data_IF_427224727670
#
_entry.id   IF_427224727670
#
_cell.length_a   1.000
_cell.length_b   1.000
_cell.length_c   1.000
_cell.angle_alpha   90.00
_cell.angle_beta   90.00
_cell.angle_gamma   90.00
#
_symmetry.space_group_name_H-M   'P 1'
#
loop_
_entity.id
_entity.type
_entity.pdbx_description
1 polymer ?
#
# COMPACT_ATOMS: atom_id res chain seq x y z
N UNK A 1 -35.69 35.25 41.40
CA UNK A 1 -34.35 35.87 40.26
C UNK A 1 -33.14 35.27 40.67
N UNK A 2 -32.44 35.04 40.78
CA UNK A 2 -31.03 34.54 41.51
C UNK A 2 -31.03 32.73 40.77
N UNK A 3 -32.00 32.18 41.39
CA UNK A 3 -32.18 31.27 40.67
C UNK A 3 -32.30 30.65 38.92
N UNK A 4 -32.99 31.92 37.70
CA UNK A 4 -33.36 32.00 36.85
C UNK A 4 -31.94 32.57 36.13
N UNK A 5 -31.03 33.21 37.05
CA UNK A 5 -29.31 33.37 36.63
C UNK A 5 -28.56 32.24 36.16
N UNK A 6 -28.80 31.70 37.40
CA UNK A 6 -28.29 30.52 37.46
C UNK A 6 -28.43 29.73 36.41
N UNK A 7 -29.45 29.29 36.09
CA UNK A 7 -29.92 28.70 35.09
C UNK A 7 -29.57 28.61 33.52
N UNK A 8 -29.84 30.29 33.41
CA UNK A 8 -29.01 30.66 32.17
C UNK A 8 -27.75 30.82 32.24
N UNK A 9 -27.07 30.90 32.69
CA UNK A 9 -25.46 30.16 33.05
C UNK A 9 -25.10 28.91 32.93
N UNK A 10 -25.94 28.25 33.56
CA UNK A 10 -25.80 26.60 32.95
C UNK A 10 -26.11 26.38 31.59
N UNK A 11 -27.02 27.06 31.33
CA UNK A 11 -27.49 26.27 29.62
C UNK A 11 -26.32 26.80 28.89
N UNK A 12 -25.63 28.13 29.32
CA UNK A 12 -24.74 29.01 27.94
C UNK A 12 -23.68 28.07 28.44
N UNK A 13 -23.00 27.57 29.40
CA UNK A 13 -21.79 26.58 29.48
C UNK A 13 -22.11 25.21 28.59
N UNK A 14 -23.64 24.78 28.76
CA UNK A 14 -23.93 23.46 28.07
C UNK A 14 -23.45 24.01 26.60
N UNK A 15 -24.78 24.86 26.26
CA UNK A 15 -24.41 25.40 24.57
C UNK A 15 -22.86 25.63 23.97
N UNK A 16 -22.02 26.19 24.92
CA UNK A 16 -20.23 26.51 24.84
C UNK A 16 -20.06 25.22 24.33
N UNK A 17 -20.30 23.86 25.04
CA UNK A 17 -19.74 22.72 24.98
C UNK A 17 -20.19 21.77 23.89
N UNK A 18 -21.22 21.92 23.57
CA UNK A 18 -21.95 21.47 23.05
C UNK A 18 -21.69 22.03 21.38
N UNK A 19 -21.46 23.00 21.04
CA UNK A 19 -21.34 23.99 19.98
C UNK A 19 -20.18 23.38 18.89
N UNK A 20 -18.50 23.21 19.67
CA UNK A 20 -17.44 22.62 19.14
C UNK A 20 -17.78 21.27 18.79
N UNK A 21 -18.39 20.66 19.39
CA UNK A 21 -18.67 19.24 19.19
C UNK A 21 -19.63 18.98 17.79
N UNK A 22 -20.56 19.78 17.73
CA UNK A 22 -21.60 19.64 17.05
C UNK A 22 -20.84 19.78 15.59
N UNK A 23 -19.98 21.09 15.45
CA UNK A 23 -19.17 21.56 14.52
C UNK A 23 -18.00 20.22 13.88
N UNK A 24 -17.68 19.86 14.95
CA UNK A 24 -16.33 18.91 14.95
C UNK A 24 -17.49 17.46 13.83
N UNK A 25 -18.60 17.30 14.49
CA UNK A 25 -19.85 16.49 13.56
C UNK A 25 -19.64 16.42 11.97
N UNK A 26 -20.05 17.85 12.19
CA UNK A 26 -20.46 18.27 10.91
C UNK A 26 -19.08 18.33 9.72
N UNK A 27 -17.88 18.52 10.46
CA UNK A 27 -16.99 19.00 9.54
C UNK A 27 -15.99 17.49 9.51
N UNK A 28 -16.32 16.48 10.67
CA UNK A 28 -16.19 15.19 9.80
C UNK A 28 -17.11 14.18 8.63
N UNK A 29 -18.23 14.57 9.07
CA UNK A 29 -19.30 14.07 8.08
C UNK A 29 -18.80 14.57 6.66
N UNK A 30 -18.75 16.31 6.40
CA UNK A 30 -18.06 16.84 4.88
C UNK A 30 -16.94 16.36 4.74
N UNK A 31 -16.03 15.93 5.59
CA UNK A 31 -15.10 15.05 5.24
C UNK A 31 -15.44 13.58 4.90
N UNK A 32 -16.07 13.05 5.35
CA UNK A 32 -16.31 11.48 4.71
C UNK A 32 -17.32 12.08 3.69
N UNK A 33 -18.04 12.89 3.23
CA UNK A 33 -18.65 13.38 1.93
C UNK A 33 -17.70 13.54 0.92
N UNK A 34 -16.56 14.56 1.40
CA UNK A 34 -15.96 14.82 -0.08
C UNK A 34 -14.45 13.34 -0.31
N UNK A 35 -14.35 12.47 0.78
CA UNK A 35 -13.48 11.68 0.01
C UNK A 35 -14.58 10.28 -0.98
N UNK A 36 -16.00 10.49 -0.17
CA UNK A 36 -16.74 9.61 -1.11
C UNK A 36 -16.86 10.06 -2.35
N UNK A 37 -16.83 11.58 -2.57
CA UNK A 37 -16.78 12.07 -3.94
C UNK A 37 -15.70 11.64 -4.73
N UNK A 38 -14.74 12.54 -3.99
CA UNK A 38 -13.58 12.18 -4.97
C UNK A 38 -13.30 10.95 -5.40
N UNK A 39 -13.18 9.72 -4.25
CA UNK A 39 -13.87 8.33 -4.78
C UNK A 39 -14.20 7.67 -6.13
N UNK A 40 -15.69 8.33 -5.87
CA UNK A 40 -16.88 7.95 -7.03
C UNK A 40 -16.46 8.61 -8.26
N UNK A 41 -15.57 9.94 -8.25
CA UNK A 41 -15.10 10.73 -9.63
C UNK A 41 -14.01 10.04 -10.34
N UNK A 42 -12.81 9.67 -8.92
CA UNK A 42 -11.61 8.77 -9.26
C UNK A 42 -12.14 7.45 -9.89
N UNK A 43 -13.10 6.66 -9.60
CA UNK A 43 -13.87 5.36 -10.24
C UNK A 43 -14.40 6.03 -11.46
N UNK A 44 -15.30 6.43 -11.42
CA UNK A 44 -15.45 6.73 -12.57
C UNK A 44 -14.77 7.77 -13.73
N UNK A 45 -13.43 8.37 -13.79
CA UNK A 45 -12.15 8.30 -14.32
C UNK A 45 -11.50 6.87 -14.96
N UNK A 46 -11.38 6.44 -13.97
CA UNK A 46 -10.37 4.97 -14.21
C UNK A 46 -11.38 4.09 -15.24
N UNK A 47 -12.62 3.92 -14.70
CA UNK A 47 -13.30 2.97 -16.02
C UNK A 47 -13.27 3.87 -17.06
N UNK A 48 -13.24 5.10 -17.49
CA UNK A 48 -13.32 5.50 -18.51
C UNK A 48 -11.98 5.43 -19.52
N UNK A 49 -10.75 5.68 -18.32
CA UNK A 49 -9.73 5.13 -19.20
C UNK A 49 -9.44 4.21 -19.51
N UNK A 50 -9.68 2.93 -18.41
CA UNK A 50 -9.50 1.62 -18.49
C UNK A 50 -10.41 1.15 -20.36
N UNK A 51 -11.47 1.84 -20.48
CA UNK A 51 -12.41 1.65 -21.81
C UNK A 51 -11.73 2.24 -23.07
N UNK A 52 -11.10 3.65 -22.73
CA UNK A 52 -10.52 4.48 -23.84
C UNK A 52 -8.92 3.72 -23.71
N UNK A 53 -8.20 2.83 -23.01
CA UNK A 53 -7.01 2.47 -23.12
C UNK A 53 -6.19 2.58 -24.25
N UNK A 54 -6.48 1.74 -25.78
CA UNK A 54 -6.18 1.82 -26.88
C UNK A 54 -5.79 2.94 -27.33
N UNK A 55 -6.96 3.29 -27.44
CA UNK A 55 -6.68 5.34 -28.11
C UNK A 55 -5.80 6.02 -27.19
N UNK A 56 -5.95 5.96 -25.74
CA UNK A 56 -4.65 6.94 -25.31
C UNK A 56 -3.10 6.48 -25.37
N UNK A 57 -3.37 5.23 -25.40
CA UNK A 57 -1.73 5.06 -25.29
C UNK A 57 -1.22 4.68 -26.93
N UNK A 58 -1.83 4.51 -27.98
CA UNK A 58 -1.66 5.30 -29.35
C UNK A 58 -1.58 6.45 -29.55
N UNK A 59 -2.37 7.69 -28.66
CA UNK A 59 -2.26 9.14 -29.13
C UNK A 59 -0.99 9.45 -28.52
N UNK A 60 -0.36 9.07 -26.98
CA UNK A 60 0.80 8.91 -26.55
C UNK A 60 1.69 8.73 -27.05
N UNK A 61 1.67 7.55 -28.37
CA UNK A 61 2.90 6.88 -29.07
C UNK A 61 3.18 7.91 -30.01
N UNK A 62 2.28 8.32 -30.49
CA UNK A 62 2.46 9.18 -32.03
C UNK A 62 2.87 10.01 -31.42
N UNK A 63 3.04 11.07 -30.04
CA UNK A 63 3.41 11.86 -29.34
C UNK A 63 4.74 11.68 -29.31
N UNK A 64 5.18 10.86 -28.59
CA UNK A 64 6.74 10.39 -28.30
C UNK A 64 7.25 10.16 -29.64
N UNK A 65 6.64 9.14 -30.61
CA UNK A 65 7.13 9.02 -32.52
C UNK A 65 7.78 10.59 -32.66
N UNK A 66 6.74 11.43 -32.72
CA UNK A 66 6.89 12.80 -33.42
C UNK A 66 8.09 13.66 -32.88
N UNK A 67 7.98 13.65 -31.38
CA UNK A 67 9.30 14.23 -30.72
C UNK A 67 10.57 13.83 -30.57
N UNK A 68 10.62 12.42 -30.67
CA UNK A 68 12.33 11.97 -30.40
C UNK A 68 12.59 11.18 -31.63
N UNK A 69 13.72 11.10 -31.41
CA UNK A 69 14.53 10.05 -32.16
C UNK A 69 14.36 9.03 -32.26
N UNK A 70 14.26 7.92 -33.17
CA UNK A 70 14.09 6.44 -33.28
C UNK A 70 14.81 5.74 -32.09
N UNK A 71 15.95 6.39 -31.28
CA UNK A 71 16.74 5.15 -30.73
C UNK A 71 16.17 5.44 -29.28
N UNK A 72 15.62 7.54 -29.33
CA UNK A 72 15.15 7.34 -27.88
C UNK A 72 13.78 7.18 -27.65
N UNK A 73 13.15 6.93 -28.78
CA UNK A 73 11.68 6.16 -28.70
C UNK A 73 11.64 4.67 -28.28
N UNK A 74 12.08 4.11 -29.17
CA UNK A 74 12.98 2.62 -28.84
C UNK A 74 12.92 2.39 -26.76
N UNK A 75 13.92 3.47 -26.54
CA UNK A 75 14.73 3.19 -25.57
C UNK A 75 12.67 3.59 -24.03
N UNK A 76 12.12 4.46 -24.63
CA UNK A 76 11.25 5.20 -23.88
C UNK A 76 10.13 4.07 -23.83
N UNK A 77 9.74 3.56 -25.09
CA UNK A 77 8.71 1.87 -25.48
C UNK A 77 9.37 1.43 -24.34
N UNK A 78 10.48 0.94 -24.34
CA UNK A 78 10.92 -0.45 -23.61
C UNK A 78 10.72 -0.24 -21.94
N UNK A 79 11.34 1.27 -21.35
CA UNK A 79 11.15 1.63 -20.24
C UNK A 79 9.39 1.57 -19.60
N UNK A 80 8.42 1.95 -20.72
CA UNK A 80 6.86 1.87 -20.23
C UNK A 80 6.47 0.25 -20.50
N UNK A 81 7.12 -0.40 -21.17
CA UNK A 81 7.04 -1.73 -21.36
C UNK A 81 7.12 -2.19 -20.10
N UNK A 82 8.51 -2.15 -19.53
CA UNK A 82 8.98 -2.80 -17.97
C UNK A 82 8.26 -2.36 -17.12
N UNK A 83 7.96 -0.79 -17.01
CA UNK A 83 6.83 -0.22 -16.12
C UNK A 83 5.81 -1.20 -15.84
N UNK A 84 5.11 -0.75 -17.09
CA UNK A 84 3.93 -1.76 -16.93
C UNK A 84 3.76 -3.49 -16.71
N UNK A 85 4.98 -4.25 -16.91
CA UNK A 85 5.19 -5.39 -16.38
C UNK A 85 5.14 -5.49 -14.58
N UNK A 86 6.23 -4.53 -14.76
CA UNK A 86 6.62 -4.37 -12.80
C UNK A 86 5.24 -4.38 -11.87
N UNK A 87 4.93 -3.06 -12.17
CA UNK A 87 3.63 -2.94 -11.64
C UNK A 87 2.18 -3.68 -11.82
N UNK A 88 2.33 -4.29 -12.96
CA UNK A 88 1.14 -4.98 -13.11
C UNK A 88 1.45 -6.76 -12.52
N UNK A 89 2.58 -7.12 -12.36
CA UNK A 89 3.04 -7.86 -11.49
C UNK A 89 3.29 -7.69 -10.39
N UNK A 90 3.28 -7.30 -9.56
CA UNK A 90 3.80 -6.58 -8.23
C UNK A 90 1.94 -6.51 -7.63
N UNK A 91 1.37 -5.53 -8.58
CA UNK A 91 -0.11 -4.92 -8.14
C UNK A 91 -0.97 -5.93 -7.74
N UNK A 92 -1.27 -6.85 -9.13
CA UNK A 92 -2.01 -8.07 -9.17
C UNK A 92 -1.53 -9.13 -7.99
N UNK A 93 -0.14 -9.40 -7.72
CA UNK A 93 0.15 -10.29 -6.85
C UNK A 93 0.06 -9.92 -5.51
N UNK A 94 -0.15 -8.69 -5.51
CA UNK A 94 -0.07 -8.07 -3.29
C UNK A 94 -1.91 -8.00 -3.79
N UNK A 95 -2.66 -8.07 -4.78
CA UNK A 95 -4.10 -8.46 -4.36
C UNK A 95 -4.24 -9.65 -3.82
N UNK A 96 -3.81 -10.54 -4.79
CA UNK A 96 -4.26 -11.80 -4.57
C UNK A 96 -3.62 -12.52 -3.37
N UNK A 97 -2.31 -11.72 -2.41
CA UNK A 97 -1.81 -11.99 -1.53
C UNK A 97 -2.95 -11.68 -0.32
N UNK A 98 -2.82 -10.69 -0.15
CA UNK A 98 -3.82 -10.01 0.08
C UNK A 98 -5.55 -10.83 0.50
N UNK A 99 -5.66 -11.28 -0.78
CA UNK A 99 -6.93 -11.47 -0.34
C UNK A 99 -7.12 -13.13 -0.29
N UNK A 100 -5.59 -13.83 -0.25
CA UNK A 100 -5.73 -15.49 0.42
C UNK A 100 -5.42 -14.95 2.06
N UNK A 101 -4.67 -13.86 2.57
CA UNK A 101 -4.74 -13.45 3.83
C UNK A 101 -5.98 -13.15 4.54
N UNK A 102 -6.70 -12.90 3.97
CA UNK A 102 -8.21 -12.40 4.80
C UNK A 102 -8.99 -13.70 4.44
N UNK A 103 -9.13 -14.37 3.90
CA UNK A 103 -9.43 -15.34 3.71
C UNK A 103 -9.23 -16.41 4.94
N UNK A 104 -7.59 -16.76 4.61
CA UNK A 104 -7.23 -17.51 5.92
C UNK A 104 -6.79 -16.64 7.20
N UNK A 105 -6.98 -15.99 7.26
CA UNK A 105 -7.80 -14.95 8.27
C UNK A 105 -8.95 -15.23 9.08
N UNK A 106 -10.08 -15.34 8.05
CA UNK A 106 -11.63 -15.17 8.28
C UNK A 106 -11.75 -16.73 8.53
N UNK A 107 -11.00 -17.92 8.25
CA UNK A 107 -10.63 -19.04 8.51
C UNK A 107 -10.34 -19.21 9.99
N UNK A 108 -9.37 -19.04 9.91
CA UNK A 108 -8.65 -19.51 11.49
C UNK A 108 -9.57 -19.11 12.73
N UNK A 109 -10.09 -17.21 12.67
CA UNK A 109 -10.86 -16.58 13.45
C UNK A 109 -12.07 -17.04 13.31
N UNK A 110 -12.83 -17.94 12.51
CA UNK A 110 -14.12 -18.56 12.60
C UNK A 110 -13.92 -20.20 13.62
N UNK A 111 -12.61 -20.60 13.58
CA UNK A 111 -12.75 -22.08 13.98
C UNK A 111 -11.88 -21.71 15.58
N UNK A 112 -11.58 -20.78 15.58
CA UNK A 112 -11.28 -19.82 16.97
C UNK A 112 -11.93 -19.88 17.60
N UNK A 113 -13.97 -19.41 17.06
CA UNK A 113 -14.37 -18.82 18.04
C UNK A 113 -14.76 -17.25 18.12
N UNK A 114 -13.55 -16.84 17.32
CA UNK A 114 -13.89 -15.05 17.65
C UNK A 114 -14.70 -14.31 17.27
N UNK A 115 -14.78 -13.04 18.13
CA UNK A 115 -16.06 -12.59 17.70
C UNK A 115 -15.56 -11.52 16.85
N UNK A 116 -16.77 -10.82 16.30
CA UNK A 116 -16.02 -9.71 14.98
C UNK A 116 -15.13 -10.36 13.90
N UNK A 117 -14.66 -11.72 13.49
CA UNK A 117 -14.52 -12.33 12.91
C UNK A 117 -13.90 -11.96 11.21
N UNK A 118 -15.32 -11.55 10.66
CA UNK A 118 -15.26 -11.04 9.24
C UNK A 118 -14.49 -9.23 9.24
N UNK A 119 -14.62 -8.77 10.59
CA UNK A 119 -14.74 -7.52 10.31
C UNK A 119 -12.69 -7.05 10.61
N UNK A 120 -12.17 -7.85 11.48
CA UNK A 120 -11.15 -8.27 11.51
C UNK A 120 -10.00 -8.80 10.12
N UNK A 121 -11.19 -10.25 9.78
CA UNK A 121 -10.00 -10.65 8.52
C UNK A 121 -10.19 -9.94 7.31
N UNK A 122 -11.24 -8.56 7.56
CA UNK A 122 -11.30 -7.94 6.10
C UNK A 122 -10.56 -6.92 6.24
N UNK A 123 -10.03 -6.27 7.62
CA UNK A 123 -9.26 -5.31 7.98
C UNK A 123 -7.90 -5.88 7.90
N UNK A 124 -7.42 -6.99 8.13
CA UNK A 124 -5.98 -7.58 7.92
C UNK A 124 -5.59 -7.74 6.64
N UNK A 125 -6.88 -7.92 5.33
CA UNK A 125 -6.52 -8.59 4.42
C UNK A 125 -6.23 -7.40 3.64
N UNK A 126 -7.30 -6.33 3.70
CA UNK A 126 -7.12 -5.13 3.37
C UNK A 126 -5.55 -4.22 3.41
N UNK A 127 -5.69 -3.77 4.65
CA UNK A 127 -4.23 -3.57 5.06
C UNK A 127 -3.20 -4.36 4.74
N UNK A 128 -3.14 -5.65 4.16
CA UNK A 128 -1.95 -6.76 3.97
C UNK A 128 -1.41 -5.97 2.50
N UNK A 129 -2.29 -4.95 1.49
CA UNK A 129 -1.91 -4.60 0.61
C UNK A 129 -0.51 -3.73 0.47
N UNK A 130 -0.29 -3.03 1.60
CA UNK A 130 0.99 -2.47 2.09
C UNK A 130 2.14 -3.55 2.76
N UNK A 131 2.74 -3.52 2.15
CA UNK A 131 4.22 -4.89 2.45
C UNK A 131 5.10 -3.84 4.07
N UNK A 132 4.84 -4.81 4.86
CA UNK A 132 5.91 -4.83 6.08
C UNK A 132 4.70 -3.92 7.24
N UNK A 133 4.23 -3.01 6.93
CA UNK A 133 3.14 -1.89 7.54
C UNK A 133 1.76 -2.73 7.56
N UNK A 134 1.51 -3.27 6.44
CA UNK A 134 -0.10 -3.61 6.31
C UNK A 134 -0.65 -4.49 8.04
N UNK A 135 0.26 -5.42 8.11
CA UNK A 135 -0.01 -6.48 8.85
C UNK A 135 0.02 -5.42 10.14
N UNK A 136 0.90 -4.88 10.72
CA UNK A 136 1.12 -3.63 11.84
C UNK A 136 -0.45 -3.11 11.77
N UNK A 137 -0.37 -2.35 10.26
CA UNK A 137 -1.96 -1.86 10.36
C UNK A 137 -3.06 -2.51 10.71
N UNK A 138 -3.30 -3.49 10.56
CA UNK A 138 -4.48 -4.63 11.13
C UNK A 138 -4.46 -5.19 12.26
N UNK A 139 -3.09 -5.41 12.46
CA UNK A 139 -3.44 -5.76 13.71
C UNK A 139 -3.58 -5.34 15.34
N UNK A 140 -3.18 -4.18 15.41
CA UNK A 140 -3.17 -2.97 16.25
C UNK A 140 -4.35 -2.77 16.58
N UNK A 141 -5.22 -2.14 15.41
CA UNK A 141 -7.14 -1.67 16.03
C UNK A 141 -7.58 -3.02 16.53
N UNK A 142 -7.28 -4.37 15.66
CA UNK A 142 -7.78 -5.22 15.66
C UNK A 142 -7.73 -6.17 17.00
N UNK A 143 -6.87 -5.84 17.79
CA UNK A 143 -5.86 -6.17 18.53
C UNK A 143 -6.35 -5.31 20.06
N UNK A 144 -6.54 -4.45 20.00
CA UNK A 144 -7.02 -3.08 20.70
C UNK A 144 -8.57 -3.40 20.80
N UNK A 145 -9.58 -3.54 19.99
CA UNK A 145 -10.83 -3.98 19.93
C UNK A 145 -10.82 -4.95 20.33
N UNK A 146 -10.32 -6.34 20.44
CA UNK A 146 -10.28 -7.19 21.51
C UNK A 146 -9.96 -7.21 22.36
N UNK A 147 -8.80 -6.49 23.04
CA UNK A 147 -8.42 -6.10 24.27
C UNK A 147 -9.96 -6.17 25.16
N UNK A 148 -10.58 -4.87 24.80
CA UNK A 148 -11.72 -3.95 25.33
C UNK A 148 -13.29 -5.26 25.52
N UNK A 149 -12.93 -6.48 24.60
CA UNK A 149 -14.46 -7.59 24.56
C UNK A 149 -13.44 -8.50 25.30
N UNK A 150 -12.51 -9.12 25.31
CA UNK A 150 -11.60 -10.24 26.27
C UNK A 150 -10.64 -10.09 26.13
N UNK A 151 -9.76 -9.84 27.07
CA UNK A 151 -7.97 -9.66 27.31
C UNK A 151 -7.68 -11.28 26.95
N UNK A 152 -7.93 -12.36 27.09
CA UNK A 152 -7.42 -13.74 26.62
C UNK A 152 -7.60 -14.10 25.17
N UNK A 153 -8.99 -13.82 24.54
CA UNK A 153 -8.91 -13.52 23.18
C UNK A 153 -7.75 -12.19 22.16
N UNK A 154 -7.50 -11.45 22.72
CA UNK A 154 -7.14 -10.13 22.45
C UNK A 154 -5.42 -10.96 22.13
N UNK A 155 -4.99 -11.74 23.01
CA UNK A 155 -3.62 -12.63 23.35
C UNK A 155 -3.55 -13.57 22.26
N UNK A 156 -4.66 -14.12 22.19
CA UNK A 156 -4.56 -15.58 21.23
C UNK A 156 -4.50 -14.86 19.73
N UNK A 157 -5.69 -13.62 19.61
CA UNK A 157 -5.64 -13.11 18.47
C UNK A 157 -4.27 -12.52 17.76
N UNK A 158 -3.13 -11.51 18.15
CA UNK A 158 -2.17 -11.37 18.25
C UNK A 158 -1.19 -12.55 17.86
N UNK A 159 -0.60 -13.44 18.76
CA UNK A 159 -0.70 -14.76 18.52
C UNK A 159 -0.96 -15.13 16.87
N UNK A 160 -2.41 -15.68 16.70
CA UNK A 160 -2.61 -15.99 15.44
C UNK A 160 -2.00 -15.36 14.15
N UNK A 161 -2.60 -13.44 14.27
CA UNK A 161 -1.71 -12.95 13.29
C UNK A 161 -0.31 -12.62 13.22
N UNK A 162 0.51 -13.08 14.46
CA UNK A 162 1.96 -13.06 13.91
C UNK A 162 1.83 -14.39 13.53
N UNK A 163 1.27 -15.50 13.40
CA UNK A 163 2.10 -16.63 12.78
C UNK A 163 1.63 -16.78 11.51
N UNK A 164 -0.08 -16.39 11.51
CA UNK A 164 -0.45 -16.15 9.83
C UNK A 164 0.72 -15.25 8.84
N UNK A 165 1.38 -14.06 9.71
CA UNK A 165 2.11 -12.62 8.93
C UNK A 165 3.96 -13.74 8.54
N UNK A 166 4.12 -14.58 9.74
CA UNK A 166 5.43 -15.47 9.24
C UNK A 166 4.46 -16.70 8.29
N UNK A 167 3.57 -16.80 7.93
CA UNK A 167 3.09 -17.56 6.85
C UNK A 167 3.29 -16.94 5.54
N UNK A 168 2.50 -15.94 5.69
CA UNK A 168 3.08 -14.75 4.68
C UNK A 168 4.52 -14.32 3.93
N UNK A 169 4.86 -13.91 4.74
CA UNK A 169 6.41 -13.72 4.90
C UNK A 169 6.66 -14.70 3.75
N UNK A 170 6.75 -16.00 3.82
CA UNK A 170 8.23 -17.11 4.51
C UNK A 170 7.75 -18.01 3.21
N UNK A 171 5.76 -17.92 2.74
CA UNK A 171 5.44 -18.53 2.07
C UNK A 171 4.73 -18.04 1.25
N UNK A 172 3.46 -17.24 1.18
CA UNK A 172 3.08 -16.89 0.70
C UNK A 172 3.72 -15.37 -0.42
N UNK A 173 4.20 -15.14 0.54
CA UNK A 173 4.70 -13.94 -0.15
C UNK A 173 5.99 -14.07 -1.28
N UNK A 174 6.62 -15.06 -1.30
CA UNK A 174 7.63 -16.00 -2.21
C UNK A 174 6.83 -16.52 -3.33
N UNK A 175 6.16 -17.50 -3.12
CA UNK A 175 5.13 -17.99 -4.54
C UNK A 175 4.26 -16.82 -4.69
N UNK A 176 3.83 -16.14 -4.90
CA UNK A 176 2.94 -15.03 -5.23
C UNK A 176 3.72 -14.02 -6.05
N UNK A 177 4.30 -13.61 -5.33
CA UNK A 177 5.13 -12.26 -5.58
C UNK A 177 6.91 -12.53 -6.18
N UNK A 178 7.35 -13.66 -5.84
CA UNK A 178 8.65 -14.43 -6.21
C UNK A 178 9.96 -13.06 -6.21
N UNK A 179 10.77 -13.38 -7.69
CA UNK A 179 11.54 -12.55 -7.37
C UNK A 179 10.88 -10.66 -7.99
N UNK A 180 9.77 -10.77 -8.56
CA UNK A 180 9.07 -9.36 -8.83
C UNK A 180 9.73 -8.33 -8.70
N UNK A 181 10.48 -8.07 -7.50
CA UNK A 181 11.28 -6.72 -7.35
C UNK A 181 12.32 -6.74 -7.65
N UNK A 182 13.17 -7.95 -7.35
CA UNK A 182 14.93 -8.01 -7.44
C UNK A 182 15.60 -6.80 -6.28
N UNK A 183 14.93 -6.28 -5.05
CA UNK A 183 14.76 -5.32 -4.40
C UNK A 183 15.36 -6.08 -2.80
N UNK A 184 16.94 -5.39 -2.58
CA UNK A 184 17.09 -5.92 -0.79
C UNK A 184 15.95 -5.31 -0.07
N UNK A 185 15.55 -6.01 1.29
CA UNK A 185 14.48 -5.70 2.13
C UNK A 185 15.11 -3.87 2.69
N UNK A 186 16.22 -3.88 2.80
CA UNK A 186 16.45 -2.05 3.08
C UNK A 186 15.76 -1.30 2.06
N UNK A 187 15.92 -1.02 0.70
CA UNK A 187 15.45 -0.54 -0.02
C UNK A 187 13.99 -0.42 -0.04
N UNK A 188 13.01 -1.12 0.17
CA UNK A 188 12.24 -1.51 0.10
C UNK A 188 11.30 -0.57 1.20
N UNK A 189 11.78 -0.94 2.29
CA UNK A 189 11.94 0.15 3.69
C UNK A 189 12.38 1.89 3.36
N UNK A 190 13.05 1.73 2.70
CA UNK A 190 13.40 2.95 1.92
C UNK A 190 12.18 3.72 1.30
N UNK A 191 11.90 3.09 0.34
CA UNK A 191 10.74 3.23 -0.77
C UNK A 191 9.52 3.81 -0.19
N UNK A 192 9.19 2.70 1.02
CA UNK A 192 7.59 2.88 1.65
C UNK A 192 7.72 4.08 2.82
N UNK A 193 9.02 4.60 3.14
CA UNK A 193 8.74 6.09 3.96
C UNK A 193 9.20 6.85 3.31
N UNK A 194 9.91 6.95 1.55
CA UNK A 194 9.94 8.15 1.18
C UNK A 194 8.36 7.92 0.58
N UNK A 195 8.04 7.69 -0.38
CA UNK A 195 6.92 7.48 -0.79
C UNK A 195 5.66 7.91 0.09
N UNK A 196 5.71 7.18 1.36
CA UNK A 196 4.62 7.12 1.72
C UNK A 196 4.10 8.70 2.80
N UNK A 197 5.68 9.27 2.90
CA UNK A 197 5.80 10.90 2.95
C UNK A 197 5.16 11.69 2.08
N UNK A 198 5.19 11.47 0.91
CA UNK A 198 4.87 12.27 0.12
C UNK A 198 3.67 12.11 -0.95
N UNK A 199 2.72 10.77 -0.71
CA UNK A 199 1.77 10.43 -1.06
C UNK A 199 0.84 9.74 0.17
N UNK A 200 1.02 9.48 0.73
CA UNK A 200 0.54 9.02 2.08
C UNK A 200 0.23 7.31 2.00
N UNK A 201 -0.85 6.69 2.00
CA UNK A 201 -1.83 4.98 1.29
C UNK A 201 -1.19 4.89 0.05
N UNK A 202 -1.43 5.27 -0.90
CA UNK A 202 -1.32 5.66 -2.27
C UNK A 202 0.25 5.20 -2.21
N UNK A 203 0.96 6.16 -1.91
CA UNK A 203 2.58 6.03 -1.97
C UNK A 203 2.91 5.00 -1.66
N UNK A 204 2.51 4.51 -0.16
CA UNK A 204 3.05 3.14 0.01
C UNK A 204 2.61 1.91 -1.03
N UNK A 205 1.43 1.92 -1.54
CA UNK A 205 1.21 0.86 -2.21
C UNK A 205 2.26 1.18 -3.31
N UNK A 206 2.12 1.88 -3.89
CA UNK A 206 3.02 1.90 -5.23
C UNK A 206 5.09 2.21 -5.34
N UNK A 207 5.29 2.35 -3.87
CA UNK A 207 6.46 2.30 -3.67
C UNK A 207 7.46 1.43 -4.25
N UNK A 208 7.32 0.57 -3.89
CA UNK A 208 7.66 -1.06 -3.96
C UNK A 208 8.71 -1.05 -5.61
N UNK A 209 7.11 -1.59 -6.46
CA UNK A 209 7.03 -1.44 -8.14
C UNK A 209 7.96 -0.14 -8.36
N UNK A 210 7.97 1.62 -8.03
CA UNK A 210 8.32 2.44 -8.43
C UNK A 210 9.87 2.78 -8.03
N UNK A 211 10.51 1.88 -7.15
CA UNK A 211 11.32 2.13 -6.27
C UNK A 211 12.02 0.72 -7.09
N UNK A 212 12.02 -0.24 -7.51
CA UNK A 212 12.22 -1.67 -8.12
C UNK A 212 12.85 -0.88 -9.96
N UNK A 213 12.06 -0.29 -10.23
CA UNK A 213 12.43 0.59 -11.58
C UNK A 213 13.78 1.25 -11.73
N UNK A 214 13.61 2.25 -10.56
CA UNK A 214 14.23 3.65 -10.41
C UNK A 214 15.62 2.66 -9.99
N UNK A 215 15.62 2.02 -9.32
CA UNK A 215 17.02 1.09 -8.96
C UNK A 215 17.26 0.06 -10.07
N UNK A 216 15.93 -0.80 -10.82
CA UNK A 216 17.15 -1.56 -11.92
C UNK A 216 17.47 -0.55 -13.06
N UNK A 217 16.81 0.84 -13.33
CA UNK A 217 17.92 1.16 -14.24
C UNK A 217 18.49 2.26 -14.03
N UNK A 218 18.94 2.28 -12.58
CA UNK A 218 20.53 3.15 -12.15
C UNK A 218 21.38 1.84 -12.41
N UNK A 219 21.25 0.88 -11.94
CA UNK A 219 22.47 -0.41 -11.80
C UNK A 219 22.20 -0.83 -13.46
N UNK A 220 21.21 -0.78 -14.70
CA UNK A 220 21.88 -0.94 -16.33
C UNK A 220 23.09 -0.03 -16.53
N UNK A 221 22.22 1.79 -15.74
CA UNK A 221 23.12 2.94 -16.28
C UNK A 221 24.37 2.92 -15.83
N UNK A 222 24.65 2.24 -14.65
CA UNK A 222 25.78 2.18 -14.31
C UNK A 222 26.88 0.91 -14.58
N UNK A 223 26.27 0.31 -14.63
CA UNK A 223 26.54 -1.40 -15.57
C UNK A 223 27.35 -0.90 -16.99
N UNK A 224 26.35 -0.19 -17.60
CA UNK A 224 26.65 0.43 -19.16
C UNK A 224 27.87 1.19 -19.06
N UNK A 225 28.33 1.88 -18.13
CA UNK A 225 28.99 3.22 -17.56
C UNK A 225 30.60 2.38 -17.95
N UNK A 226 30.29 1.32 -16.58
CA UNK A 226 31.45 0.31 -15.77
C UNK A 226 32.07 -0.67 -17.25
N UNK A 227 31.04 -0.99 -18.25
CA UNK A 227 31.75 -1.59 -19.47
C UNK A 227 32.43 -0.46 -20.51
N UNK A 228 31.91 0.37 -20.94
CA UNK A 228 32.69 1.41 -21.25
C UNK A 228 34.12 1.91 -20.74
N UNK A 229 34.00 1.89 -19.51
CA UNK A 229 35.56 2.43 -18.85
C UNK A 229 36.14 1.04 -18.71
N UNK A 230 36.08 -0.19 -18.98
CA UNK A 230 36.70 -1.26 -18.98
C UNK A 230 36.68 -1.78 -17.89
N UNK A 231 35.93 -1.22 -16.65
CA UNK A 231 36.12 -1.80 -15.73
C UNK A 231 35.42 -2.94 -14.72
N UNK A 232 34.47 -3.60 -15.54
CA UNK A 232 34.01 -5.12 -15.01
C UNK A 232 34.51 -5.98 -14.48
N UNK A 233 35.69 -6.17 -14.40
CA UNK A 233 36.43 -7.32 -13.50
C UNK A 233 36.37 -6.79 -12.03
N UNK A 234 36.24 -5.16 -11.75
CA UNK A 234 35.73 -4.92 -10.19
C UNK A 234 34.19 -5.15 -9.48
N UNK A 235 33.59 -5.29 -10.49
CA UNK A 235 32.10 -5.70 -10.04
C UNK A 235 32.07 -6.77 -9.41
N UNK A 236 32.62 -8.28 -10.28
CA UNK A 236 33.04 -9.55 -9.56
C UNK A 236 33.29 -9.69 -8.22
N UNK A 237 34.10 -8.62 -7.62
CA UNK A 237 34.56 -8.98 -6.28
C UNK A 237 33.44 -8.31 -5.31
N UNK A 238 32.44 -7.57 -5.25
CA UNK A 238 31.47 -7.05 -4.60
C UNK A 238 30.18 -7.63 -4.74
N UNK A 239 29.87 -8.54 -5.54
CA UNK A 239 29.10 -9.95 -5.38
C UNK A 239 29.13 -10.71 -4.42
N UNK A 240 28.62 -10.59 -3.06
CA UNK A 240 28.64 -12.23 -2.11
C UNK A 240 28.02 -13.18 -2.98
N UNK A 241 28.44 -14.11 -3.51
CA UNK A 241 27.95 -15.48 -3.88
C UNK A 241 27.00 -15.93 -3.46
N UNK A 242 26.24 -15.97 -4.28
CA UNK A 242 24.61 -16.57 -4.24
C UNK A 242 24.62 -18.02 -4.62
N UNK A 243 25.71 -18.28 -3.78
CA UNK A 243 25.67 -20.02 -4.22
C UNK A 243 26.65 -20.94 -3.06
N UNK A 244 25.29 -20.60 -1.76
CA UNK A 244 25.69 -21.03 -0.64
C UNK A 244 24.35 -20.92 0.54
N UNK A 245 22.92 -21.22 -0.28
CA UNK A 245 22.20 -22.28 1.12
C UNK A 245 21.08 -22.46 0.28
#
# INVERSE_FOLDING_TARGET
TEKLKAFSTDLGTVIEKIQPMFENILSGAWGVINVLKNFVFGFIVSIYMLCSKEKLLAQAKKIIIANTKKSTCEKIMRVCTETNKVFAGFLSGKIIDSAIIGVLCFIGLTIMNMPYNIMISVLVGVTNIIPFFGPIIGAIPSTALMLFIDPKKAIILLIFIVILQQFDGNILGPKILGDSTGLPGFWVLVSLFFFGNLFGFIGMVIAVPTFALLYTFTRESVVQRLRKKKLLSLIHISEPTRHAQ
#
